data_IF_059350009737
#
_entry.id   IF_059350009737
#
_cell.length_a   1.000
_cell.length_b   1.000
_cell.length_c   1.000
_cell.angle_alpha   90.00
_cell.angle_beta   90.00
_cell.angle_gamma   90.00
#
_symmetry.space_group_name_H-M   'P 1'
#
loop_
_entity.id
_entity.type
_entity.pdbx_description
1 polymer ?
#
# COMPACT_ATOMS: atom_id res chain seq x y z
N UNK A 1 -41.28 0.31 -1.42
CA UNK A 1 -40.36 0.71 -2.47
C UNK A 1 -39.02 1.36 -2.19
N UNK A 2 -38.32 0.90 -2.36
CA UNK A 2 -36.44 0.58 -1.91
C UNK A 2 -35.79 1.84 -2.40
N UNK A 3 -36.08 3.06 -1.87
CA UNK A 3 -34.87 3.80 -2.40
C UNK A 3 -33.98 4.12 -2.47
N UNK A 4 -32.74 2.86 -2.08
CA UNK A 4 -31.43 2.94 -1.05
C UNK A 4 -31.00 2.08 -2.43
N UNK A 5 -31.04 1.43 -3.32
CA UNK A 5 -30.76 0.42 -4.77
C UNK A 5 -29.71 1.49 -5.66
N UNK A 6 -29.85 3.06 -5.74
CA UNK A 6 -29.66 3.45 -6.49
C UNK A 6 -28.40 4.19 -6.85
N UNK A 7 -27.30 4.26 -5.37
CA UNK A 7 -25.49 4.30 -5.73
C UNK A 7 -25.03 3.00 -6.31
N UNK A 8 -25.52 2.63 -7.11
CA UNK A 8 -24.53 1.76 -7.66
C UNK A 8 -23.34 0.73 -7.90
N UNK A 9 -23.19 0.65 -6.52
CA UNK A 9 -21.89 -0.29 -5.63
C UNK A 9 -22.52 -1.45 -4.95
N UNK A 10 -22.97 -2.41 -6.01
CA UNK A 10 -23.61 -3.63 -5.86
C UNK A 10 -22.74 -4.66 -4.87
N UNK A 11 -23.10 -5.74 -4.30
CA UNK A 11 -22.09 -6.63 -3.32
C UNK A 11 -20.86 -6.66 -3.89
N UNK A 12 -21.34 -7.19 -5.50
CA UNK A 12 -19.76 -7.52 -5.83
C UNK A 12 -18.46 -6.63 -5.95
N UNK A 13 -18.99 -4.93 -6.13
CA UNK A 13 -17.95 -3.79 -6.08
C UNK A 13 -17.26 -3.80 -4.65
N UNK A 14 -18.60 -4.61 -3.52
CA UNK A 14 -17.83 -4.20 -2.91
C UNK A 14 -16.62 -5.72 -2.09
N UNK A 15 -17.22 -6.86 -2.71
CA UNK A 15 -16.43 -7.85 -2.52
C UNK A 15 -15.22 -7.32 -3.08
N UNK A 16 -14.88 -6.62 -4.79
CA UNK A 16 -13.74 -6.83 -4.98
C UNK A 16 -12.94 -5.52 -4.40
N UNK A 17 -13.47 -4.65 -3.79
CA UNK A 17 -13.14 -3.47 -2.93
C UNK A 17 -11.95 -4.15 -1.40
N UNK A 18 -12.91 -5.05 -0.83
CA UNK A 18 -12.55 -5.89 0.13
C UNK A 18 -11.64 -6.88 -0.45
N UNK A 19 -11.58 -7.86 -1.17
CA UNK A 19 -10.11 -8.41 -1.72
C UNK A 19 -9.27 -7.87 -1.99
N UNK A 20 -9.09 -6.35 -2.42
CA UNK A 20 -7.95 -5.61 -2.95
C UNK A 20 -7.71 -5.33 -1.79
N UNK A 21 -8.52 -4.63 -0.89
CA UNK A 21 -7.57 -4.12 0.40
C UNK A 21 -6.92 -5.06 1.32
N UNK A 22 -7.47 -6.57 1.54
CA UNK A 22 -7.39 -7.70 2.20
C UNK A 22 -5.35 -8.12 1.54
N UNK A 23 -5.32 -8.31 0.05
CA UNK A 23 -4.50 -8.42 -0.57
C UNK A 23 -3.57 -7.22 -0.09
N UNK A 24 -3.79 -6.29 0.17
CA UNK A 24 -2.79 -4.69 0.24
C UNK A 24 -2.46 -4.98 1.43
N UNK A 25 -3.25 -5.46 2.92
CA UNK A 25 -2.77 -5.88 3.35
C UNK A 25 -2.07 -6.74 4.01
N UNK A 26 -2.07 -8.17 3.27
CA UNK A 26 -1.29 -9.11 3.12
C UNK A 26 0.42 -8.77 2.54
N UNK A 27 0.30 -7.83 1.42
CA UNK A 27 1.86 -7.86 1.07
C UNK A 27 2.18 -6.76 2.10
N UNK A 28 1.52 -6.27 2.65
CA UNK A 28 2.54 -4.95 3.67
C UNK A 28 3.25 -5.55 4.79
N UNK A 29 2.45 -6.88 4.98
CA UNK A 29 2.87 -7.87 6.16
C UNK A 29 4.16 -8.62 6.09
N UNK A 30 3.82 -8.85 4.25
CA UNK A 30 5.29 -9.21 3.81
C UNK A 30 6.13 -8.71 3.80
N UNK A 31 6.37 -6.96 3.97
CA UNK A 31 7.40 -6.56 4.05
C UNK A 31 8.35 -6.38 5.51
N UNK A 32 9.58 -6.72 5.09
CA UNK A 32 10.69 -5.87 5.99
C UNK A 32 10.40 -4.97 7.31
N UNK A 33 10.21 -5.05 8.22
CA UNK A 33 9.96 -4.00 9.24
C UNK A 33 10.06 -2.60 8.95
N UNK A 34 11.57 -2.23 8.53
CA UNK A 34 12.01 -1.08 8.06
C UNK A 34 11.58 -1.01 6.85
N UNK A 35 10.89 -2.01 5.72
CA UNK A 35 10.31 -1.55 4.62
C UNK A 35 8.69 -0.79 4.63
N UNK A 36 8.59 -1.54 5.67
CA UNK A 36 6.76 -1.31 6.12
C UNK A 36 6.77 0.34 6.74
N UNK A 37 7.87 0.29 7.76
CA UNK A 37 8.05 1.63 8.37
C UNK A 37 8.52 3.09 7.44
N UNK A 38 9.24 2.99 6.15
CA UNK A 38 9.50 3.93 5.42
C UNK A 38 7.96 3.88 4.38
N UNK A 39 7.39 3.04 4.05
CA UNK A 39 6.39 2.83 3.20
C UNK A 39 5.50 3.89 4.00
N UNK A 40 5.37 3.65 5.28
CA UNK A 40 3.95 3.82 5.99
C UNK A 40 3.87 5.42 6.57
N UNK A 41 5.84 5.76 6.64
CA UNK A 41 5.23 6.90 7.29
C UNK A 41 5.56 7.95 5.77
N UNK A 42 6.29 7.56 4.30
CA UNK A 42 6.08 8.48 3.45
C UNK A 42 4.89 8.61 2.45
N UNK A 43 4.12 7.20 2.38
CA UNK A 43 3.03 7.31 1.20
C UNK A 43 1.84 7.07 2.03
N UNK A 44 1.53 7.21 3.36
CA UNK A 44 0.37 7.43 4.27
C UNK A 44 -0.03 8.12 5.43
N UNK A 45 1.47 8.62 5.88
CA UNK A 45 1.68 9.92 6.79
C UNK A 45 2.10 10.78 6.05
N UNK A 46 2.40 10.93 5.21
CA UNK A 46 2.60 12.07 4.10
C UNK A 46 4.80 12.37 4.95
N UNK A 47 5.60 12.15 5.80
CA UNK A 47 6.72 12.69 6.28
C UNK A 47 7.73 12.82 4.66
N UNK A 48 8.39 14.05 4.87
CA UNK A 48 8.91 14.42 3.97
C UNK A 48 10.42 13.40 3.83
N UNK A 49 10.81 12.90 2.94
CA UNK A 49 12.23 12.25 3.05
C UNK A 49 13.24 12.43 3.65
N UNK A 50 13.42 13.93 3.15
CA UNK A 50 14.35 14.37 4.21
C UNK A 50 14.47 14.52 5.79
N UNK A 51 13.08 15.06 6.12
CA UNK A 51 12.92 14.66 7.55
C UNK A 51 13.25 13.14 8.14
N UNK A 52 12.01 12.29 7.29
CA UNK A 52 12.74 11.12 7.70
C UNK A 52 14.08 10.26 8.16
N UNK A 53 14.94 11.12 6.66
CA UNK A 53 16.54 10.80 7.01
C UNK A 53 17.18 11.08 8.04
N UNK A 54 17.29 12.50 8.26
CA UNK A 54 17.47 12.59 9.87
C UNK A 54 17.31 11.72 11.07
N UNK A 55 15.74 11.92 11.15
CA UNK A 55 14.94 11.05 11.87
C UNK A 55 15.76 9.13 12.63
N UNK A 56 15.96 8.77 10.81
CA UNK A 56 16.68 7.75 10.94
C UNK A 56 18.22 7.52 10.70
N UNK A 57 18.85 8.72 10.90
CA UNK A 57 19.78 8.63 10.75
C UNK A 57 20.79 7.73 9.28
N UNK A 58 20.32 8.47 8.12
CA UNK A 58 20.59 7.68 7.20
C UNK A 58 20.36 8.58 6.14
N UNK A 59 20.29 8.23 5.13
CA UNK A 59 20.39 9.00 3.51
C UNK A 59 18.89 8.84 2.84
N UNK A 60 18.83 9.97 1.94
CA UNK A 60 17.81 10.12 1.36
C UNK A 60 17.53 9.03 0.10
N UNK A 61 18.86 8.73 -0.48
CA UNK A 61 19.53 7.77 -1.43
C UNK A 61 18.96 6.30 -0.95
N UNK A 62 19.37 5.90 0.60
CA UNK A 62 18.86 4.74 1.32
C UNK A 62 17.04 4.53 1.22
N UNK A 63 16.57 5.58 1.75
CA UNK A 63 15.26 5.67 1.60
C UNK A 63 14.19 5.33 0.53
N UNK A 64 14.92 6.20 -0.66
CA UNK A 64 14.38 6.22 -1.79
C UNK A 64 14.66 4.41 -2.13
N UNK A 65 15.49 3.98 -1.85
CA UNK A 65 16.01 2.44 -2.14
C UNK A 65 14.71 1.66 -1.66
N UNK A 66 14.79 1.79 -0.12
CA UNK A 66 13.82 1.02 0.61
C UNK A 66 11.91 1.11 0.07
N UNK A 67 11.63 2.31 -0.36
CA UNK A 67 10.87 2.33 -0.43
C UNK A 67 10.08 1.62 -1.94
N UNK A 68 11.46 1.91 -2.69
CA UNK A 68 10.97 1.72 -4.29
C UNK A 68 11.07 -0.22 -3.66
N UNK A 69 11.82 -0.94 -3.17
CA UNK A 69 11.85 -2.26 -3.19
C UNK A 69 10.57 -2.64 -1.98
N UNK A 70 9.75 -1.63 -1.25
CA UNK A 70 8.78 -2.06 -0.71
C UNK A 70 7.77 -2.18 -1.72
N UNK A 71 7.68 -1.18 -2.60
CA UNK A 71 6.98 -1.05 -3.67
C UNK A 71 6.53 -1.84 -4.30
N UNK A 72 7.82 -2.31 -5.05
CA UNK A 72 7.96 -3.71 -6.24
C UNK A 72 8.01 -4.51 -5.46
N UNK A 73 7.78 -5.06 -4.53
CA UNK A 73 7.13 -6.47 -3.96
C UNK A 73 6.21 -6.00 -3.17
N UNK A 74 5.25 -5.35 -3.17
CA UNK A 74 3.77 -5.14 -2.95
C UNK A 74 3.27 -5.49 -4.41
N UNK A 75 3.47 -4.72 -5.58
CA UNK A 75 2.91 -4.68 -6.66
C UNK A 75 3.69 -6.70 -7.00
N UNK A 76 4.40 -6.79 -6.78
CA UNK A 76 4.74 -8.46 -7.11
C UNK A 76 3.48 -9.26 -6.17
N UNK A 77 3.27 -8.84 -5.28
CA UNK A 77 2.42 -9.63 -4.32
C UNK A 77 0.59 -9.39 -5.00
N UNK A 78 0.13 -8.30 -5.13
CA UNK A 78 -0.76 -7.96 -5.47
C UNK A 78 -1.10 -8.72 -7.04
N UNK A 79 -0.02 -8.35 -8.07
CA UNK A 79 -0.12 -9.49 -9.41
C UNK A 79 -0.04 -10.74 -8.77
N UNK A 80 0.24 -11.46 -8.81
CA UNK A 80 0.71 -12.77 -8.90
C UNK A 80 -1.29 -13.13 -7.34
N UNK A 81 -1.73 -12.06 -6.62
CA UNK A 81 -2.95 -12.37 -6.37
C UNK A 81 -3.97 -12.42 -7.77
N UNK A 82 -3.58 -11.72 -8.52
CA UNK A 82 -4.24 -11.23 -10.25
C UNK A 82 -5.14 -10.35 -10.15
N UNK A 83 -4.62 -9.27 -9.10
CA UNK A 83 -5.09 -7.75 -8.58
C UNK A 83 -3.86 -6.82 -9.39
N UNK A 84 -4.53 -5.95 -9.27
CA UNK A 84 -3.51 -4.77 -9.83
C UNK A 84 -2.79 -4.47 -11.18
N UNK A 85 -3.74 -5.10 -11.61
CA UNK A 85 -3.71 -5.11 -13.49
C UNK A 85 -4.46 -4.06 -14.26
N UNK A 86 -4.63 -2.54 -14.34
CA UNK A 86 -5.36 -1.69 -14.47
C UNK A 86 -4.24 -0.83 -15.55
#
# INVERSE_FOLDING_TARGET
MNLFTDFGLGPALSLEQHELLDAVREGIERLTSHQRDVLVAVALNGVPIDVLAERLTTTRGALYKTLHDARVSLRRHLAAAGLGSS
#
